data_IF_177580493329
#
_entry.id   IF_177580493329
#
_cell.length_a   1.000
_cell.length_b   1.000
_cell.length_c   1.000
_cell.angle_alpha   90.00
_cell.angle_beta   90.00
_cell.angle_gamma   90.00
#
_symmetry.space_group_name_H-M   'P 1'
#
loop_
_entity.id
_entity.type
_entity.pdbx_description
1 polymer ?
#
# COMPACT_ATOMS: atom_id res chain seq x y z
N UNK A 1 7.02 36.26 -19.87
CA UNK A 1 7.54 37.21 -19.69
C UNK A 1 9.01 38.17 -19.51
N UNK A 2 9.72 37.28 -18.61
CA UNK A 2 11.27 37.80 -18.95
C UNK A 2 11.53 37.79 -20.26
N UNK A 3 11.51 36.84 -21.82
CA UNK A 3 11.83 36.72 -23.23
C UNK A 3 10.92 37.95 -23.57
N UNK A 4 9.94 38.21 -23.25
CA UNK A 4 9.62 39.55 -23.73
C UNK A 4 9.97 41.07 -23.60
N UNK A 5 10.92 40.83 -22.82
CA UNK A 5 11.38 42.40 -22.06
C UNK A 5 12.94 41.84 -22.30
N UNK A 6 13.40 40.61 -22.55
CA UNK A 6 14.90 40.75 -23.48
C UNK A 6 14.33 41.29 -25.09
N UNK A 7 13.50 40.48 -25.60
CA UNK A 7 13.27 40.89 -26.74
C UNK A 7 12.95 42.51 -27.22
N UNK A 8 11.84 43.01 -26.46
CA UNK A 8 11.62 44.47 -26.13
C UNK A 8 13.22 45.42 -26.10
N UNK A 9 13.67 44.69 -25.15
CA UNK A 9 14.82 45.77 -25.03
C UNK A 9 16.34 45.96 -25.68
N UNK A 10 16.17 44.75 -26.95
CA UNK A 10 17.06 44.46 -28.32
C UNK A 10 17.01 45.41 -29.24
N UNK A 11 15.80 45.92 -29.62
CA UNK A 11 15.16 46.44 -30.46
C UNK A 11 13.90 46.30 -31.62
N UNK A 12 13.70 47.10 -32.17
CA UNK A 12 12.98 47.12 -33.28
C UNK A 12 13.32 46.23 -34.10
N UNK A 13 14.05 45.69 -34.52
CA UNK A 13 14.71 44.37 -35.67
C UNK A 13 14.14 43.36 -35.09
N UNK A 14 13.16 42.94 -34.21
CA UNK A 14 12.15 41.07 -34.23
C UNK A 14 11.02 41.71 -34.03
N UNK A 15 10.05 41.17 -34.52
CA UNK A 15 8.39 41.02 -34.42
C UNK A 15 8.12 40.15 -33.24
N UNK A 16 8.23 40.88 -32.52
CA UNK A 16 7.60 40.38 -30.67
C UNK A 16 6.41 40.18 -30.62
N UNK A 17 5.33 40.41 -32.06
CA UNK A 17 4.32 40.14 -32.14
C UNK A 17 3.86 38.17 -32.03
N UNK A 18 4.37 37.38 -32.77
CA UNK A 18 4.14 36.09 -32.43
C UNK A 18 4.50 35.55 -31.04
N UNK A 19 5.73 35.51 -30.69
CA UNK A 19 5.59 35.27 -28.91
C UNK A 19 4.82 35.95 -28.18
N UNK A 20 4.27 37.09 -28.57
CA UNK A 20 3.52 37.72 -27.55
C UNK A 20 1.76 37.25 -27.36
N UNK A 21 1.58 36.67 -28.90
CA UNK A 21 0.23 35.91 -28.86
C UNK A 21 0.30 34.66 -28.46
N UNK A 22 1.12 34.07 -28.41
CA UNK A 22 1.53 32.54 -27.73
C UNK A 22 1.37 32.76 -26.16
N UNK A 23 1.92 34.06 -25.95
CA UNK A 23 2.00 33.87 -24.27
C UNK A 23 0.24 34.54 -24.03
N UNK A 24 -0.09 34.84 -24.69
CA UNK A 24 -1.68 35.38 -24.70
C UNK A 24 -2.20 34.33 -24.93
N UNK A 25 -2.15 33.23 -25.19
CA UNK A 25 -2.96 31.83 -25.36
C UNK A 25 -2.56 31.00 -24.07
N UNK A 26 -1.81 30.60 -24.11
CA UNK A 26 -1.20 30.16 -23.27
C UNK A 26 -1.46 30.77 -21.57
N UNK A 27 -1.87 31.93 -21.23
CA UNK A 27 -2.72 32.28 -20.35
C UNK A 27 -3.89 32.43 -20.32
N UNK A 28 -4.56 32.70 -21.38
CA UNK A 28 -6.03 32.35 -22.04
C UNK A 28 -6.39 30.87 -21.27
N UNK A 29 -5.85 30.26 -21.83
CA UNK A 29 -5.70 28.71 -21.58
C UNK A 29 -6.27 28.11 -20.15
N UNK A 30 -4.68 28.79 -19.18
CA UNK A 30 -5.26 28.60 -18.02
C UNK A 30 -6.56 29.50 -17.15
N UNK A 31 -6.42 30.39 -17.63
CA UNK A 31 -8.18 31.34 -17.03
C UNK A 31 -8.91 30.62 -17.27
N UNK A 32 -8.97 30.05 -18.84
CA UNK A 32 -10.40 28.91 -19.09
C UNK A 32 -10.43 27.98 -18.27
N UNK A 33 -9.58 27.14 -17.74
CA UNK A 33 -9.02 26.01 -16.89
C UNK A 33 -9.69 26.51 -15.15
N UNK A 34 -9.05 27.97 -14.87
CA UNK A 34 -9.92 28.07 -13.97
C UNK A 34 -10.92 28.47 -13.31
N UNK A 35 -11.61 28.61 -14.62
CA UNK A 35 -12.93 28.92 -15.02
C UNK A 35 -14.18 27.46 -14.87
N UNK A 36 -13.32 26.54 -15.75
CA UNK A 36 -13.88 24.88 -15.95
C UNK A 36 -13.73 24.07 -15.17
N UNK A 37 -12.52 24.17 -14.73
CA UNK A 37 -11.98 23.10 -14.02
C UNK A 37 -11.58 21.65 -14.26
N UNK A 38 -11.90 21.70 -15.79
CA UNK A 38 -11.69 20.76 -17.03
C UNK A 38 -10.24 20.82 -17.53
N UNK A 39 -9.61 19.79 -16.51
CA UNK A 39 -7.81 19.57 -16.46
C UNK A 39 -7.93 18.81 -18.11
N UNK A 40 -8.67 17.95 -18.48
CA UNK A 40 -8.15 17.37 -19.42
C UNK A 40 -8.37 18.11 -20.71
N UNK A 41 -9.46 19.23 -21.13
CA UNK A 41 -9.02 20.41 -22.13
C UNK A 41 -7.77 20.99 -22.08
N UNK A 42 -7.56 21.53 -20.90
CA UNK A 42 -6.43 22.27 -20.51
C UNK A 42 -5.42 22.13 -20.91
N UNK A 43 -5.13 20.71 -20.64
CA UNK A 43 -4.00 19.74 -21.02
C UNK A 43 -3.72 19.40 -22.31
N UNK A 44 -4.57 19.24 -23.20
CA UNK A 44 -4.56 18.81 -24.55
C UNK A 44 -4.51 20.14 -25.21
N UNK A 45 -5.15 21.31 -25.09
CA UNK A 45 -4.51 22.44 -25.39
C UNK A 45 -3.14 23.06 -25.00
N UNK A 46 -2.71 22.62 -23.96
CA UNK A 46 -1.47 23.48 -23.64
C UNK A 46 -0.17 22.69 -24.24
N UNK A 47 -0.36 21.16 -24.17
CA UNK A 47 0.52 20.80 -24.83
C UNK A 47 0.32 20.59 -26.30
N UNK A 48 -0.76 20.84 -26.88
CA UNK A 48 -0.56 21.06 -28.32
C UNK A 48 0.17 22.73 -28.94
N UNK A 49 -0.30 23.75 -28.05
CA UNK A 49 0.30 24.86 -27.96
C UNK A 49 1.91 24.58 -27.70
N UNK A 50 2.44 24.11 -27.22
CA UNK A 50 3.50 23.96 -26.62
C UNK A 50 4.60 23.10 -27.54
N UNK A 51 3.99 22.35 -28.41
CA UNK A 51 3.95 21.42 -29.93
C UNK A 51 4.37 21.88 -31.07
N UNK A 52 2.97 23.00 -31.18
CA UNK A 52 2.87 23.42 -32.56
C UNK A 52 3.44 24.87 -32.32
N UNK A 53 3.11 25.87 -31.78
CA UNK A 53 3.66 27.44 -31.37
C UNK A 53 4.98 27.43 -31.82
N UNK A 54 6.02 26.95 -31.09
CA UNK A 54 7.44 26.81 -31.46
C UNK A 54 8.05 26.76 -33.04
N UNK A 55 7.37 25.72 -33.54
CA UNK A 55 7.47 25.82 -35.28
C UNK A 55 6.96 26.57 -35.64
N UNK A 56 5.84 27.14 -35.80
CA UNK A 56 5.18 27.83 -36.15
C UNK A 56 6.28 29.67 -36.29
N UNK A 57 6.86 29.79 -34.83
CA UNK A 57 7.23 30.89 -34.52
C UNK A 57 8.72 30.73 -35.41
N UNK A 58 9.01 29.18 -35.56
CA UNK A 58 10.53 29.05 -36.50
C UNK A 58 10.20 29.60 -38.34
N UNK A 59 9.57 28.70 -38.37
CA UNK A 59 9.35 28.78 -39.42
C UNK A 59 8.54 30.79 -40.25
N UNK A 60 7.82 31.23 -39.58
CA UNK A 60 7.54 32.26 -39.81
C UNK A 60 9.12 33.65 -39.61
N UNK A 61 10.18 33.27 -38.41
CA UNK A 61 11.32 33.96 -38.52
C UNK A 61 12.31 33.50 -39.68
N UNK A 62 11.88 32.26 -39.88
CA UNK A 62 12.94 32.03 -41.16
C UNK A 62 13.89 30.56 -40.71
N UNK A 63 15.10 29.74 -40.87
CA UNK A 63 15.84 28.87 -40.93
C UNK A 63 15.68 28.51 -39.06
N UNK A 64 16.33 27.23 -38.75
CA UNK A 64 16.23 26.92 -37.42
C UNK A 64 17.43 27.32 -36.72
N UNK A 65 18.31 28.03 -37.58
CA UNK A 65 19.52 28.64 -36.73
C UNK A 65 19.31 30.08 -36.87
N UNK A 66 18.62 30.71 -37.61
CA UNK A 66 17.76 32.47 -37.41
C UNK A 66 17.05 32.68 -36.83
N UNK A 67 15.90 31.66 -36.31
CA UNK A 67 15.06 31.52 -35.27
C UNK A 67 15.82 31.01 -33.58
N UNK A 68 17.37 31.07 -34.00
CA UNK A 68 17.78 30.66 -32.10
C UNK A 68 17.53 29.38 -31.97
N UNK A 69 16.61 28.30 -32.23
CA UNK A 69 16.92 27.10 -31.79
C UNK A 69 15.10 27.08 -31.32
N UNK A 70 14.40 28.44 -31.64
CA UNK A 70 13.42 28.31 -31.20
C UNK A 70 12.01 27.27 -30.55
N UNK A 71 12.02 25.98 -31.87
CA UNK A 71 11.49 24.95 -31.75
C UNK A 71 11.93 23.86 -30.62
N UNK A 72 13.32 24.33 -30.07
CA UNK A 72 13.77 23.70 -28.92
C UNK A 72 12.59 23.46 -28.06
N UNK A 73 11.74 24.56 -27.40
CA UNK A 73 10.54 24.42 -26.73
C UNK A 73 9.31 23.19 -26.88
N UNK A 74 9.16 23.17 -28.40
CA UNK A 74 8.26 22.20 -28.69
C UNK A 74 8.89 20.50 -27.79
N UNK A 75 10.11 20.22 -27.34
CA UNK A 75 10.50 19.17 -26.55
C UNK A 75 9.75 18.88 -24.99
N UNK A 76 9.16 20.23 -24.77
CA UNK A 76 8.35 20.54 -23.50
C UNK A 76 6.96 19.28 -23.65
N UNK A 77 6.01 19.48 -25.02
CA UNK A 77 5.01 18.94 -24.94
C UNK A 77 5.22 17.34 -25.19
N UNK A 78 5.70 16.46 -25.24
CA UNK A 78 6.17 15.07 -25.26
C UNK A 78 6.64 14.67 -23.63
N UNK A 79 7.01 15.73 -23.22
CA UNK A 79 7.98 15.28 -21.45
C UNK A 79 6.81 15.66 -20.84
N UNK A 80 6.12 16.79 -20.81
CA UNK A 80 4.70 17.29 -20.25
C UNK A 80 3.62 16.11 -20.54
N UNK A 81 3.39 15.18 -21.31
CA UNK A 81 2.86 14.34 -21.87
C UNK A 81 3.19 13.16 -21.22
N UNK A 82 4.33 12.88 -21.12
CA UNK A 82 4.63 11.50 -19.99
C UNK A 82 4.22 11.99 -18.69
N UNK A 83 4.75 13.35 -17.94
CA UNK A 83 3.97 13.24 -16.54
C UNK A 83 2.78 13.98 -16.16
N UNK A 84 1.80 14.05 -17.42
CA UNK A 84 0.27 14.40 -16.76
C UNK A 84 -0.31 13.30 -17.66
N UNK A 85 -0.17 12.48 -18.38
CA UNK A 85 -1.13 11.41 -19.06
C UNK A 85 -0.22 10.05 -19.21
N UNK A 86 0.83 10.17 -18.97
CA UNK A 86 1.26 8.30 -18.91
C UNK A 86 1.74 8.23 -20.30
N UNK A 87 2.63 6.51 -20.25
CA UNK A 87 3.71 6.41 -21.46
C UNK A 87 2.72 6.28 -22.66
N UNK A 88 1.67 5.61 -22.23
CA UNK A 88 1.23 4.92 -23.61
C UNK A 88 0.74 6.37 -24.56
N UNK A 89 0.30 7.47 -24.04
CA UNK A 89 -0.37 8.64 -24.39
C UNK A 89 0.54 9.41 -25.11
N UNK A 90 1.90 9.36 -24.34
CA UNK A 90 2.87 10.55 -24.59
C UNK A 90 3.47 10.05 -25.72
N UNK A 91 3.39 8.43 -26.09
CA UNK A 91 4.49 8.18 -27.60
C UNK A 91 3.68 9.00 -29.12
N UNK A 92 2.72 9.19 -28.98
CA UNK A 92 2.38 10.02 -30.19
C UNK A 92 2.40 11.78 -30.14
N UNK A 93 2.62 12.07 -28.91
CA UNK A 93 3.09 13.57 -28.92
C UNK A 93 4.76 13.54 -29.12
N UNK A 94 5.69 13.16 -28.74
CA UNK A 94 6.60 12.23 -29.43
C UNK A 94 6.85 12.60 -30.83
N UNK A 95 5.81 11.23 -31.57
CA UNK A 95 6.13 11.34 -32.77
C UNK A 95 5.78 12.08 -33.61
N UNK A 96 4.67 13.24 -32.97
CA UNK A 96 4.20 14.25 -33.76
C UNK A 96 5.65 15.58 -33.65
N UNK A 97 6.13 15.47 -32.27
CA UNK A 97 7.44 16.25 -32.46
C UNK A 97 8.61 15.88 -33.15
N UNK A 98 8.89 14.52 -33.05
CA UNK A 98 9.66 14.38 -34.20
C UNK A 98 9.43 14.57 -35.42
N UNK A 99 7.89 14.24 -36.04
CA UNK A 99 7.89 14.73 -37.56
C UNK A 99 7.77 16.05 -37.75
N UNK A 100 7.70 16.95 -37.02
CA UNK A 100 7.32 18.54 -37.04
C UNK A 100 8.93 18.64 -37.07
N UNK A 101 9.70 18.34 -36.21
CA UNK A 101 11.35 18.27 -36.50
C UNK A 101 12.04 17.93 -37.90
N UNK A 102 11.60 16.64 -38.09
CA UNK A 102 11.94 16.47 -39.35
C UNK A 102 11.42 17.51 -40.54
N UNK A 103 9.97 17.66 -40.26
CA UNK A 103 9.52 18.52 -41.71
C UNK A 103 9.97 20.10 -41.08
N UNK A 104 10.70 20.51 -40.08
CA UNK A 104 11.45 21.75 -39.96
C UNK A 104 12.68 21.97 -41.02
N UNK A 105 13.60 20.67 -40.67
CA UNK A 105 14.78 20.16 -41.06
C UNK A 105 14.62 19.90 -42.84
N UNK A 106 13.65 19.37 -43.41
CA UNK A 106 13.31 19.43 -44.62
C UNK A 106 13.14 21.32 -45.02
N UNK A 107 12.17 21.62 -44.91
CA UNK A 107 11.89 23.24 -44.88
C UNK A 107 13.17 23.86 -45.22
N UNK A 108 13.89 23.90 -44.39
CA UNK A 108 15.46 24.52 -44.40
C UNK A 108 15.96 24.30 -44.68
N UNK A 109 16.69 23.14 -45.77
CA UNK A 109 17.23 22.66 -46.42
C UNK A 109 16.50 23.20 -47.64
N UNK A 110 15.12 22.70 -48.63
CA UNK A 110 15.26 23.03 -49.51
C UNK A 110 14.53 24.32 -49.50
N UNK A 111 13.76 25.40 -49.25
CA UNK A 111 12.61 26.04 -49.03
C UNK A 111 13.13 27.38 -48.35
N UNK A 112 14.17 27.40 -47.55
CA UNK A 112 14.49 28.54 -46.89
C UNK A 112 15.24 29.52 -47.70
N UNK A 113 16.34 28.78 -48.53
CA UNK A 113 17.36 29.99 -49.36
C UNK A 113 16.18 30.18 -50.62
N UNK A 114 15.57 29.47 -51.40
CA UNK A 114 14.49 30.29 -52.27
C UNK A 114 13.71 30.88 -52.18
N UNK A 115 12.92 30.95 -50.67
CA UNK A 115 11.74 31.77 -50.88
C UNK A 115 12.40 33.44 -50.59
N UNK A 116 13.43 34.08 -50.60
CA UNK A 116 14.60 34.92 -50.04
C UNK A 116 13.24 35.88 -49.59
N UNK A 117 12.96 35.23 -48.22
CA UNK A 117 12.24 35.95 -47.34
C UNK A 117 12.74 37.20 -47.02
N UNK A 118 12.58 38.39 -46.56
CA UNK A 118 13.58 39.22 -46.38
C UNK A 118 13.87 38.70 -44.50
N UNK A 119 15.23 38.47 -44.79
CA UNK A 119 16.21 37.96 -43.83
C UNK A 119 16.14 38.92 -43.20
N UNK A 120 15.36 39.58 -41.92
CA UNK A 120 16.25 40.49 -41.05
C UNK A 120 17.57 39.64 -40.78
N UNK A 121 18.46 40.56 -41.12
CA UNK A 121 19.83 39.97 -40.74
C UNK A 121 20.50 40.21 -39.40
N UNK A 122 19.81 39.65 -38.43
CA UNK A 122 20.00 39.57 -36.98
C UNK A 122 21.43 39.38 -36.82
N UNK A 123 22.45 39.57 -36.11
CA UNK A 123 23.89 39.64 -36.18
C UNK A 123 24.17 38.19 -35.91
N UNK A 124 25.16 37.45 -36.20
CA UNK A 124 25.28 36.16 -35.83
C UNK A 124 25.49 35.79 -34.27
N UNK A 125 26.00 36.92 -34.00
CA UNK A 125 26.23 37.49 -32.38
C UNK A 125 24.92 37.18 -31.39
N UNK A 126 24.24 37.85 -32.20
CA UNK A 126 23.02 37.69 -31.28
C UNK A 126 22.54 36.42 -31.67
N UNK A 127 22.50 35.70 -32.70
CA UNK A 127 21.51 34.37 -32.67
C UNK A 127 22.28 33.56 -31.93
N UNK A 128 23.84 33.58 -31.69
CA UNK A 128 24.39 33.02 -30.83
C UNK A 128 23.82 32.62 -29.52
N UNK A 129 23.66 33.68 -29.08
CA UNK A 129 23.48 34.35 -27.82
C UNK A 129 22.53 33.56 -27.04
N UNK A 130 21.31 33.60 -28.22
CA UNK A 130 19.83 33.08 -27.91
C UNK A 130 19.76 31.58 -28.18
N UNK A 131 20.36 31.65 -28.74
CA UNK A 131 20.51 29.53 -29.15
C UNK A 131 20.68 29.47 -28.03
N UNK A 132 22.17 29.63 -27.29
CA UNK A 132 22.57 29.14 -25.86
C UNK A 132 21.85 30.08 -24.70
N UNK A 133 20.79 30.64 -25.19
CA UNK A 133 20.01 31.19 -23.50
C UNK A 133 18.45 30.46 -24.05
N UNK A 134 18.16 29.59 -24.92
CA UNK A 134 17.02 28.78 -25.35
C UNK A 134 17.03 27.31 -24.85
N UNK A 135 18.73 27.22 -25.28
CA UNK A 135 18.74 25.77 -24.73
C UNK A 135 19.11 25.66 -23.47
N UNK A 136 20.10 26.73 -22.75
CA UNK A 136 20.18 26.40 -21.30
C UNK A 136 18.67 26.43 -20.96
N UNK A 137 17.47 27.57 -21.09
CA UNK A 137 16.05 27.08 -20.47
C UNK A 137 15.30 26.84 -20.48
N UNK A 138 15.36 25.58 -21.82
CA UNK A 138 15.24 24.02 -22.18
C UNK A 138 15.60 23.20 -21.10
N UNK A 139 16.67 22.95 -21.49
CA UNK A 139 17.42 22.05 -20.31
C UNK A 139 17.39 22.00 -19.16
N UNK A 140 16.89 23.44 -18.37
CA UNK A 140 16.80 24.11 -16.85
C UNK A 140 15.35 23.17 -16.66
N UNK A 141 14.20 23.56 -18.13
CA UNK A 141 12.65 22.90 -17.14
C UNK A 141 13.31 21.80 -17.25
N UNK A 142 13.66 20.80 -18.55
CA UNK A 142 13.76 19.82 -18.64
C UNK A 142 14.04 18.71 -17.04
N UNK A 143 15.37 19.48 -16.53
CA UNK A 143 15.81 19.37 -15.62
C UNK A 143 15.33 19.42 -14.47
N UNK A 144 14.26 20.21 -13.76
CA UNK A 144 13.68 20.84 -12.70
C UNK A 144 12.00 19.48 -13.51
N UNK A 145 11.70 19.25 -14.00
CA UNK A 145 10.50 18.30 -14.37
C UNK A 145 11.21 16.51 -14.09
N UNK A 146 12.64 16.11 -14.52
CA UNK A 146 12.74 14.79 -14.58
C UNK A 146 12.72 14.84 -12.92
N UNK A 147 13.71 16.30 -11.99
CA UNK A 147 13.56 16.01 -10.75
C UNK A 147 12.45 16.01 -9.91
N UNK A 148 11.52 16.84 -10.23
CA UNK A 148 10.02 16.62 -9.63
C UNK A 148 9.57 15.55 -9.93
N UNK A 149 9.25 14.43 -10.99
CA UNK A 149 8.92 13.19 -11.43
C UNK A 149 9.92 12.34 -10.47
N UNK A 150 10.85 12.34 -10.46
CA UNK A 150 11.79 11.59 -9.46
C UNK A 150 11.44 11.61 -7.84
N UNK A 151 11.26 12.60 -7.45
CA UNK A 151 10.80 13.45 -6.22
C UNK A 151 9.36 12.69 -5.97
N UNK A 152 8.51 12.40 -6.61
CA UNK A 152 7.01 12.03 -6.44
C UNK A 152 7.27 10.83 -6.28
N UNK A 153 7.81 10.29 -7.59
CA UNK A 153 7.82 8.86 -7.42
C UNK A 153 8.65 7.76 -6.37
N UNK A 154 9.47 8.72 -5.89
CA UNK A 154 9.93 8.18 -4.25
C UNK A 154 8.75 8.23 -3.06
N UNK A 155 8.66 9.56 -3.52
CA UNK A 155 7.11 9.93 -2.68
C UNK A 155 5.98 9.04 -2.22
N UNK A 156 5.30 8.39 -3.62
CA UNK A 156 4.77 6.95 -3.49
C UNK A 156 5.12 5.83 -3.07
N UNK A 157 6.23 6.18 -3.97
CA UNK A 157 7.23 4.18 -3.35
C UNK A 157 7.06 4.46 -1.69
N UNK A 158 7.36 5.54 -1.28
CA UNK A 158 7.70 5.18 0.41
C UNK A 158 6.06 4.86 0.91
N UNK A 159 5.05 5.95 0.92
CA UNK A 159 4.01 5.74 1.74
C UNK A 159 3.26 4.49 0.86
N UNK A 160 3.46 4.04 0.04
CA UNK A 160 3.17 2.39 -0.51
C UNK A 160 3.33 1.53 0.74
N UNK A 161 5.04 1.40 0.72
CA UNK A 161 5.62 0.67 1.73
C UNK A 161 5.14 0.89 2.85
N UNK A 162 5.22 1.78 3.46
CA UNK A 162 4.37 2.49 4.75
C UNK A 162 3.48 1.18 5.00
N UNK A 163 2.32 1.99 3.71
CA UNK A 163 1.04 1.44 4.25
C UNK A 163 1.15 -0.33 3.71
N UNK A 164 1.45 -0.85 3.21
CA UNK A 164 1.61 -2.66 2.97
C UNK A 164 2.72 -2.96 4.54
N UNK A 165 3.42 -2.34 5.13
CA UNK A 165 3.97 -2.75 6.40
C UNK A 165 2.74 -2.77 7.20
N UNK A 166 1.94 -1.37 7.37
CA UNK A 166 0.80 -1.34 8.46
C UNK A 166 -0.31 -2.42 8.16
N UNK A 167 -0.50 -2.58 6.86
CA UNK A 167 -1.45 -4.25 6.45
C UNK A 167 -0.75 -4.87 7.00
N UNK A 168 0.22 -5.38 6.35
CA UNK A 168 0.75 -6.50 7.40
C UNK A 168 0.96 -6.70 8.91
N UNK A 169 1.11 -5.86 9.60
CA UNK A 169 1.10 -5.85 11.03
C UNK A 169 -0.18 -6.10 11.44
N UNK A 170 -1.10 -5.94 10.75
CA UNK A 170 -2.47 -5.56 11.48
C UNK A 170 -3.52 -7.56 10.76
N UNK A 171 -2.18 -7.90 9.84
CA UNK A 171 -2.89 -9.19 9.30
C UNK A 171 -2.14 -10.13 10.49
N UNK A 172 -1.40 -9.74 10.50
CA UNK A 172 -0.51 -10.93 11.76
C UNK A 172 -1.47 -10.80 13.54
N UNK A 173 -1.58 -9.45 13.72
CA UNK A 173 -2.31 -9.12 14.85
C UNK A 173 -3.85 -10.33 14.63
N UNK A 174 -4.56 -10.16 13.41
CA UNK A 174 -5.73 -10.42 13.00
C UNK A 174 -5.68 -12.02 13.29
N UNK A 175 -4.59 -12.83 12.67
CA UNK A 175 -4.11 -13.76 12.65
C UNK A 175 -3.67 -14.68 14.38
N UNK A 176 -2.84 -13.49 14.71
CA UNK A 176 -2.64 -14.46 16.68
C UNK A 176 -3.64 -14.22 17.26
N UNK A 177 -4.72 -13.33 17.11
CA UNK A 177 -5.89 -13.45 17.81
C UNK A 177 -6.87 -14.18 17.43
N UNK A 178 -7.16 -14.62 16.28
CA UNK A 178 -7.48 -16.00 15.63
C UNK A 178 -6.92 -17.29 16.52
N UNK A 179 -6.21 -17.41 16.28
CA UNK A 179 -5.00 -18.61 16.51
C UNK A 179 -4.86 -19.07 18.08
N UNK A 180 -5.38 -17.44 19.23
CA UNK A 180 -5.78 -17.61 20.51
C UNK A 180 -7.41 -18.30 20.95
N UNK A 181 -7.91 -18.53 19.59
CA UNK A 181 -9.28 -19.09 19.93
C UNK A 181 -9.41 -20.59 18.82
N UNK A 182 -8.85 -20.32 17.80
CA UNK A 182 -9.06 -21.34 17.26
C UNK A 182 -7.54 -22.49 16.94
N UNK A 183 -7.75 -23.61 17.07
CA UNK A 183 -6.17 -24.25 16.70
C UNK A 183 -6.13 -23.89 15.54
N UNK A 184 -4.98 -24.10 15.02
CA UNK A 184 -4.14 -23.73 13.99
C UNK A 184 -4.45 -24.30 12.47
N UNK A 185 -5.14 -25.48 12.31
CA UNK A 185 -5.43 -25.99 10.83
C UNK A 185 -7.01 -25.79 11.13
N UNK A 186 -7.62 -25.48 12.01
CA UNK A 186 -9.25 -25.45 12.25
C UNK A 186 -9.17 -23.56 11.73
N UNK A 187 -8.32 -22.90 12.27
CA UNK A 187 -8.20 -21.42 11.75
C UNK A 187 -7.94 -21.14 10.41
N UNK A 188 -6.98 -22.16 10.05
CA UNK A 188 -6.96 -21.99 8.27
C UNK A 188 -8.06 -22.25 7.47
N UNK A 189 -9.08 -23.36 7.54
CA UNK A 189 -9.68 -23.65 6.96
C UNK A 189 -11.39 -23.10 7.48
N UNK A 190 -11.30 -22.25 8.77
CA UNK A 190 -12.41 -21.25 8.62
C UNK A 190 -11.70 -20.47 7.26
N UNK A 191 -10.57 -19.57 7.27
CA UNK A 191 -9.92 -18.17 6.76
C UNK A 191 -10.52 -18.92 5.20
N UNK A 192 -10.49 -19.83 4.78
CA UNK A 192 -10.81 -20.75 3.27
C UNK A 192 -11.68 -21.03 2.76
N UNK A 193 -12.45 -20.70 3.85
CA UNK A 193 -13.85 -21.86 3.46
C UNK A 193 -15.15 -21.35 4.26
N UNK A 194 -16.27 -21.14 4.56
CA UNK A 194 -17.68 -21.25 4.70
C UNK A 194 -18.14 -22.31 4.75
N UNK A 195 -18.12 -23.31 4.67
CA UNK A 195 -18.24 -24.68 4.97
C UNK A 195 -18.00 -24.82 6.80
N UNK A 196 -19.35 -25.33 6.61
CA UNK A 196 -19.32 -26.35 8.48
C UNK A 196 -17.61 -27.34 9.28
N UNK A 197 -17.05 -26.65 9.62
CA UNK A 197 -16.17 -27.51 10.33
C UNK A 197 -16.40 -28.37 11.12
N UNK A 198 -16.68 -29.98 11.23
CA UNK A 198 -16.93 -31.18 11.80
C UNK A 198 -16.07 -32.01 11.38
N UNK A 199 -14.86 -32.64 12.23
CA UNK A 199 -14.48 -34.10 11.60
C UNK A 199 -14.73 -35.06 13.23
N UNK A 200 -14.79 -36.31 12.67
CA UNK A 200 -14.89 -37.23 13.36
C UNK A 200 -13.97 -37.63 13.74
N UNK A 201 -13.15 -38.56 14.98
CA UNK A 201 -11.97 -38.67 15.54
C UNK A 201 -12.64 -39.93 16.07
N UNK A 202 -12.04 -41.18 15.72
CA UNK A 202 -12.42 -42.85 16.00
C UNK A 202 -12.14 -42.64 17.87
N UNK A 203 -10.59 -41.72 18.60
CA UNK A 203 -10.28 -42.46 19.46
C UNK A 203 -9.89 -40.89 20.32
N UNK A 204 -10.87 -40.55 21.24
CA UNK A 204 -10.18 -39.45 21.60
C UNK A 204 -10.08 -39.40 23.41
N UNK A 205 -9.59 -39.15 24.14
CA UNK A 205 -9.45 -39.12 25.60
C UNK A 205 -9.96 -37.49 26.00
N UNK A 206 -10.71 -37.00 26.87
CA UNK A 206 -11.37 -36.01 27.11
C UNK A 206 -11.19 -35.37 28.64
N UNK A 207 -10.84 -35.20 29.17
CA UNK A 207 -10.59 -34.37 30.72
C UNK A 207 -11.58 -33.49 31.22
N UNK A 208 -11.98 -33.69 31.93
CA UNK A 208 -12.67 -32.16 32.94
C UNK A 208 -12.42 -32.49 34.09
N UNK A 209 -11.57 -31.01 35.11
CA UNK A 209 -11.19 -31.08 35.77
C UNK A 209 -11.89 -29.22 36.33
N UNK A 210 -12.18 -30.18 37.86
CA UNK A 210 -13.53 -29.43 38.53
C UNK A 210 -12.64 -28.87 39.79
N UNK A 211 -13.23 -27.46 40.48
CA UNK A 211 -12.71 -27.21 41.90
C UNK A 211 -13.29 -27.71 42.98
N UNK A 212 -12.98 -28.47 43.90
CA UNK A 212 -13.83 -29.06 44.53
C UNK A 212 -14.46 -27.92 45.49
N UNK A 213 -15.78 -27.54 45.86
CA UNK A 213 -16.34 -26.80 46.93
C UNK A 213 -16.10 -25.52 46.63
N UNK A 214 -16.05 -25.45 44.53
CA UNK A 214 -15.46 -23.63 44.60
C UNK A 214 -16.57 -22.91 45.10
N UNK A 215 -18.19 -23.06 45.40
CA UNK A 215 -18.83 -22.51 45.67
C UNK A 215 -18.64 -21.47 47.05
N UNK A 216 -18.06 -22.95 48.11
CA UNK A 216 -17.79 -21.78 49.21
C UNK A 216 -16.55 -21.66 49.69
N UNK A 217 -15.56 -21.37 48.67
CA UNK A 217 -14.60 -20.85 48.44
C UNK A 217 -14.60 -19.14 47.73
N UNK A 218 -15.86 -19.19 46.92
CA UNK A 218 -15.85 -18.13 46.39
C UNK A 218 -16.99 -17.12 47.07
N UNK A 219 -17.95 -17.66 47.70
CA UNK A 219 -18.73 -16.97 48.88
C UNK A 219 -17.65 -16.02 49.79
N UNK A 220 -16.64 -16.07 50.11
CA UNK A 220 -15.43 -15.07 50.72
C UNK A 220 -14.47 -14.02 50.10
N UNK A 221 -15.54 -14.07 48.42
CA UNK A 221 -14.11 -13.48 47.46
C UNK A 221 -15.05 -12.57 46.65
N UNK A 222 -14.34 -11.39 46.35
CA UNK A 222 -15.28 -10.35 45.21
C UNK A 222 -14.95 -10.95 44.11
N UNK A 223 -16.06 -10.57 42.91
CA UNK A 223 -16.16 -11.27 41.88
C UNK A 223 -14.78 -11.02 40.72
N UNK A 224 -14.21 -9.79 41.16
CA UNK A 224 -12.65 -9.50 41.05
C UNK A 224 -11.43 -10.39 41.26
N UNK A 225 -11.66 -10.98 42.19
CA UNK A 225 -11.21 -11.70 42.76
C UNK A 225 -10.99 -13.39 42.43
N UNK A 226 -12.43 -14.04 42.44
CA UNK A 226 -12.81 -14.74 42.19
C UNK A 226 -11.90 -15.00 40.47
N UNK A 227 -12.40 -13.94 39.53
CA UNK A 227 -12.10 -13.96 38.07
C UNK A 227 -9.98 -14.21 38.19
N UNK A 228 -9.88 -13.16 39.02
CA UNK A 228 -7.99 -13.20 39.01
C UNK A 228 -7.61 -14.28 39.50
N UNK A 229 -8.19 -15.36 40.48
CA UNK A 229 -7.81 -16.38 40.77
C UNK A 229 -7.88 -17.60 39.68
N UNK A 230 -8.77 -17.92 39.25
CA UNK A 230 -9.53 -18.25 37.77
C UNK A 230 -8.56 -18.19 36.85
N UNK A 231 -8.05 -16.98 36.63
CA UNK A 231 -7.35 -16.60 35.23
C UNK A 231 -5.76 -17.19 35.72
N UNK A 232 -5.65 -16.99 36.93
CA UNK A 232 -4.02 -17.80 37.50
C UNK A 232 -3.83 -19.02 37.49
N UNK A 233 -4.98 -20.14 37.74
CA UNK A 233 -5.24 -21.30 38.27
C UNK A 233 -4.99 -21.71 36.57
N UNK A 234 -6.47 -21.46 35.66
CA UNK A 234 -6.18 -21.56 34.22
C UNK A 234 -4.99 -21.62 33.44
N UNK A 235 -4.00 -20.17 33.40
CA UNK A 235 -3.26 -20.14 33.23
C UNK A 235 -2.30 -20.75 33.25
N UNK A 236 -1.93 -21.21 34.38
CA UNK A 236 -0.78 -22.74 34.84
C UNK A 236 -1.17 -23.68 34.14
N UNK A 237 -2.64 -23.87 34.09
CA UNK A 237 -2.96 -25.52 33.27
C UNK A 237 -2.86 -25.57 31.63
N UNK A 238 -2.88 -23.95 31.21
CA UNK A 238 -2.83 -23.49 29.51
C UNK A 238 -1.11 -24.42 29.47
N UNK A 239 -0.69 -23.45 30.44
CA UNK A 239 1.09 -24.07 30.32
C UNK A 239 1.23 -25.85 30.29
N UNK A 240 0.55 -26.06 30.99
CA UNK A 240 0.96 -27.86 31.53
C UNK A 240 0.20 -28.08 29.96
N UNK A 241 -0.77 -27.94 29.58
CA UNK A 241 -1.63 -28.48 28.47
C UNK A 241 -0.92 -28.31 27.28
N UNK A 242 0.03 -27.32 27.03
CA UNK A 242 1.19 -27.09 26.04
C UNK A 242 2.63 -28.34 26.27
N UNK A 243 3.08 -27.85 27.77
CA UNK A 243 3.94 -28.48 27.95
C UNK A 243 3.79 -30.48 27.56
N UNK A 244 2.34 -30.94 27.44
CA UNK A 244 2.14 -31.91 27.09
C UNK A 244 1.36 -32.48 25.93
N UNK A 245 1.69 -31.48 24.91
CA UNK A 245 0.90 -31.41 23.48
C UNK A 245 -0.51 -32.03 23.76
N UNK A 246 -1.38 -31.40 24.52
CA UNK A 246 -2.92 -31.49 24.81
C UNK A 246 -3.21 -30.20 24.15
N UNK A 247 -4.68 -30.52 23.75
CA UNK A 247 -5.40 -29.71 23.36
C UNK A 247 -6.62 -28.95 24.09
N UNK A 248 -6.52 -27.94 24.85
CA UNK A 248 -7.40 -26.79 25.93
C UNK A 248 -8.07 -26.81 24.84
N UNK A 249 -9.99 -27.33 25.03
CA UNK A 249 -11.21 -26.98 24.20
C UNK A 249 -11.88 -26.07 25.12
N UNK A 250 -11.97 -25.74 26.50
CA UNK A 250 -12.62 -24.48 26.64
C UNK A 250 -12.62 -24.69 28.36
N UNK A 251 -13.12 -23.24 29.07
CA UNK A 251 -13.75 -23.56 30.28
C UNK A 251 -15.01 -23.28 30.68
N UNK A 252 -15.76 -24.19 31.66
CA UNK A 252 -17.10 -23.98 32.11
C UNK A 252 -16.76 -23.77 33.35
N UNK A 253 -17.36 -22.73 33.38
CA UNK A 253 -17.50 -21.95 35.29
C UNK A 253 -15.69 -21.95 35.57
N UNK A 254 -15.75 -22.95 37.08
CA UNK A 254 -15.01 -23.49 37.17
C UNK A 254 -14.20 -24.88 36.84
N UNK A 255 -15.33 -25.24 35.85
CA UNK A 255 -14.42 -26.68 35.23
C UNK A 255 -12.65 -26.32 33.93
N UNK A 256 -11.94 -27.15 34.08
CA UNK A 256 -11.33 -26.73 32.94
C UNK A 256 -11.15 -28.52 31.84
N UNK A 257 -12.14 -27.60 30.60
CA UNK A 257 -11.53 -29.13 29.24
C UNK A 257 -10.51 -29.24 28.64
N UNK A 258 -9.73 -30.39 28.37
CA UNK A 258 -8.77 -30.82 27.94
C UNK A 258 -9.21 -31.88 26.65
N UNK A 259 -8.44 -32.22 25.97
CA UNK A 259 -8.82 -33.67 24.91
C UNK A 259 -7.21 -33.86 24.16
N UNK A 260 -6.78 -35.34 23.97
CA UNK A 260 -5.81 -35.87 23.60
C UNK A 260 -6.43 -36.21 22.52
N UNK A 261 -5.92 -36.80 21.41
CA UNK A 261 -5.67 -37.85 20.75
C UNK A 261 -6.69 -36.47 18.74
N UNK A 262 -6.56 -35.44 19.01
CA UNK A 262 -7.09 -34.85 18.38
C UNK A 262 -5.98 -34.47 17.12
N UNK A 263 -4.71 -34.38 17.65
CA UNK A 263 -3.14 -34.44 16.86
C UNK A 263 -2.66 -35.44 16.66
N UNK A 264 -2.53 -35.85 15.54
CA UNK A 264 -1.38 -36.49 15.71
C UNK A 264 -0.09 -37.02 16.21
N UNK A 265 0.59 -36.22 17.10
CA UNK A 265 1.79 -35.64 17.27
C UNK A 265 2.09 -36.67 18.69
N UNK A 266 1.17 -37.08 19.78
CA UNK A 266 0.96 -37.91 20.90
C UNK A 266 0.90 -39.11 20.31
N UNK A 267 1.87 -40.04 20.92
CA UNK A 267 2.51 -41.28 20.53
C UNK A 267 1.29 -42.05 21.83
N UNK A 268 1.10 -41.47 22.99
CA UNK A 268 0.42 -41.72 24.06
C UNK A 268 -0.53 -40.93 24.63
N UNK A 269 -1.73 -40.49 23.90
CA UNK A 269 -2.14 -39.39 24.34
C UNK A 269 -3.09 -39.60 25.46
N UNK A 270 -3.68 -40.66 26.10
CA UNK A 270 -4.48 -41.03 27.79
C UNK A 270 -3.15 -40.60 28.41
N UNK A 271 -1.85 -41.22 28.23
CA UNK A 271 -1.03 -41.50 29.21
C UNK A 271 -0.37 -39.39 29.13
N UNK A 272 -0.21 -39.04 28.01
CA UNK A 272 0.20 -37.33 28.55
C UNK A 272 -1.12 -36.67 29.33
N UNK A 273 -2.47 -37.29 29.19
CA UNK A 273 -3.67 -36.43 29.94
C UNK A 273 -3.68 -37.15 31.44
N UNK A 274 -3.37 -38.03 31.67
CA UNK A 274 -3.41 -38.63 33.13
C UNK A 274 -2.16 -38.17 33.83
N UNK A 275 -0.70 -37.68 33.17
CA UNK A 275 0.32 -37.43 33.50
C UNK A 275 0.19 -35.83 33.92
N UNK A 276 -0.61 -35.15 33.32
CA UNK A 276 -1.24 -33.98 33.08
C UNK A 276 -2.08 -33.23 34.85
N UNK A 277 -3.16 -34.50 34.51
CA UNK A 277 -3.87 -34.65 35.48
C UNK A 277 -3.19 -34.60 36.98
N UNK A 278 -2.47 -35.94 37.01
CA UNK A 278 -1.54 -35.43 38.59
C UNK A 278 -0.71 -34.16 38.89
N UNK A 279 -0.26 -33.78 37.56
CA UNK A 279 0.47 -32.39 38.10
C UNK A 279 -0.36 -31.17 38.36
N UNK A 280 -1.45 -31.29 37.35
CA UNK A 280 -1.99 -29.80 38.28
C UNK A 280 -2.87 -30.50 39.95
N UNK A 281 -3.51 -31.74 39.77
CA UNK A 281 -2.98 -31.57 41.02
C UNK A 281 -2.19 -31.24 41.88
N UNK A 282 -1.12 -31.53 41.64
CA UNK A 282 -0.32 -31.08 42.54
C UNK A 282 0.37 -29.62 42.41
N UNK A 283 0.03 -28.92 41.66
CA UNK A 283 0.57 -27.66 41.35
C UNK A 283 -0.46 -26.94 42.15
N UNK A 284 -2.18 -27.35 41.88
CA UNK A 284 -3.38 -26.45 42.71
C UNK A 284 -3.05 -26.66 44.17
N UNK A 285 -2.80 -28.02 44.76
CA UNK A 285 -2.36 -28.41 46.53
C UNK A 285 -1.45 -27.46 46.74
N UNK A 286 -0.51 -26.87 46.23
CA UNK A 286 1.02 -26.54 46.58
C UNK A 286 0.88 -24.88 47.02
N UNK A 287 0.60 -24.59 45.30
CA UNK A 287 0.89 -23.25 44.95
C UNK A 287 -0.88 -22.39 45.31
N UNK A 288 -1.74 -23.15 45.32
CA UNK A 288 -2.88 -22.03 45.44
C UNK A 288 -3.75 -22.65 47.02
N UNK A 289 -3.63 -21.75 47.83
CA UNK A 289 -4.49 -21.68 48.90
C UNK A 289 -5.38 -20.34 49.50
N UNK A 290 -6.36 -20.25 50.12
CA UNK A 290 -7.44 -19.19 50.28
C UNK A 290 -7.72 -19.55 51.80
N UNK A 291 -7.66 -18.91 52.55
CA UNK A 291 -8.00 -18.27 53.73
C UNK A 291 -7.22 -20.08 54.80
N UNK A 292 -6.56 -20.22 54.53
CA UNK A 292 -5.14 -21.43 54.52
C UNK A 292 -6.05 -22.99 54.15
N UNK A 293 -7.35 -22.51 53.41
CA UNK A 293 -7.63 -24.20 52.87
C UNK A 293 -6.88 -24.13 51.54
N UNK A 294 -5.88 -25.64 51.30
CA UNK A 294 -5.71 -25.83 50.35
C UNK A 294 -6.78 -26.24 48.81
N UNK A 295 -6.84 -25.84 47.56
CA UNK A 295 -7.39 -26.25 46.63
C UNK A 295 -7.45 -27.65 46.84
N UNK A 296 -8.39 -28.17 46.02
CA UNK A 296 -8.19 -29.74 45.13
C UNK A 296 -9.48 -29.74 44.09
N UNK A 297 -8.74 -30.63 43.20
CA UNK A 297 -9.58 -30.79 41.88
C UNK A 297 -10.32 -32.42 41.98
N UNK A 298 -11.33 -32.09 41.12
CA UNK A 298 -11.99 -33.83 41.05
C UNK A 298 -11.70 -33.75 39.68
N UNK A 299 -11.06 -34.62 39.08
CA UNK A 299 -11.05 -34.92 38.07
C UNK A 299 -11.79 -36.17 37.31
N UNK A 300 -12.08 -36.24 35.68
CA UNK A 300 -12.98 -37.56 35.38
C UNK A 300 -12.24 -37.34 33.81
N UNK A 301 -11.39 -38.44 33.31
CA UNK A 301 -11.19 -39.01 32.34
C UNK A 301 -12.19 -39.58 31.19
N UNK A 302 -12.08 -39.33 30.21
CA UNK A 302 -13.57 -40.59 29.35
C UNK A 302 -12.70 -40.50 27.98
N UNK A 303 -12.52 -42.15 27.74
CA UNK A 303 -11.99 -41.91 26.19
C UNK A 303 -13.13 -42.15 25.36
N UNK A 304 -13.25 -42.41 24.01
CA UNK A 304 -14.32 -42.70 23.43
C UNK A 304 -14.37 -41.93 21.50
N UNK A 305 -15.14 -42.50 21.14
CA UNK A 305 -15.07 -41.28 19.47
C UNK A 305 -15.77 -40.07 19.54
N UNK A 306 -15.24 -38.80 19.16
CA UNK A 306 -15.88 -37.51 19.05
C UNK A 306 -15.99 -36.95 17.51
N UNK A 307 -16.80 -36.17 17.68
CA UNK A 307 -16.73 -35.27 16.55
C UNK A 307 -16.39 -33.75 17.38
N UNK A 308 -15.34 -33.53 16.56
CA UNK A 308 -14.72 -31.65 17.24
C UNK A 308 -14.99 -30.96 15.84
N UNK A 309 -15.36 -29.82 16.51
CA UNK A 309 -16.08 -28.79 15.38
C UNK A 309 -16.37 -27.13 15.82
N UNK A 310 -16.53 -26.20 15.17
CA UNK A 310 -16.80 -25.18 15.01
C UNK A 310 -18.55 -24.93 15.06
N UNK A 311 -18.89 -24.46 15.71
CA UNK A 311 -20.38 -24.14 15.90
C UNK A 311 -20.50 -22.54 16.24
N UNK A 312 -21.51 -21.89 15.56
CA UNK A 312 -21.67 -20.88 16.15
C UNK A 312 -21.56 -19.70 14.50
N UNK A 313 -22.27 -18.38 14.44
CA UNK A 313 -21.85 -17.42 13.30
C UNK A 313 -21.08 -16.44 13.49
N UNK A 314 -21.73 -16.15 14.69
CA UNK A 314 -20.63 -14.71 14.74
C UNK A 314 -19.90 -14.74 16.01
N UNK A 315 -20.06 -15.64 16.82
CA UNK A 315 -18.83 -16.62 18.07
C UNK A 315 -18.63 -17.55 17.99
N UNK A 316 -17.23 -17.93 17.20
CA UNK A 316 -16.94 -19.23 17.10
C UNK A 316 -16.81 -19.78 18.26
N UNK A 317 -16.94 -21.31 18.94
CA UNK A 317 -16.54 -22.07 19.78
C UNK A 317 -16.47 -23.45 19.04
N UNK A 318 -14.88 -23.56 19.40
CA UNK A 318 -14.33 -24.71 19.20
C UNK A 318 -14.91 -26.00 20.19
N UNK A 319 -15.49 -26.66 19.92
CA UNK A 319 -16.18 -28.13 21.21
C UNK A 319 -16.16 -29.13 20.40
N UNK A 320 -16.25 -29.99 21.37
CA UNK A 320 -16.29 -31.78 20.65
C UNK A 320 -17.89 -32.17 21.64
N UNK A 321 -18.21 -33.35 20.56
CA UNK A 321 -19.36 -34.09 20.87
C UNK A 321 -19.25 -35.47 20.94
#
# INVERSE_FOLDING_TARGET
MVWLLIYWQLGPQFSSTLPFVLQLLLVGNLLVYLKTLNFQVFRVVQLSLFLFMPFVAQWSIGSFITASGISLWALLAPIGAILFIGPRESAAWFFAYVFLTTLSGVFDYYLAEPLNLPAYKVPPQTTAFFFALNFAAVSSIVYLLLRYSDTEKHRAQQHLQEAHRLLQIEQERSERLLLNILPGPIAERLKNSTQTIADGFAEVSVMFADIVNFTRVAEGLTPQQVFAMLNKIFSCFDELAERYGLEKIKTIGDAYMVAAGLNAASRHPTESLADMALEMCRLLHHDFSINEMHLELRIGIGTGPVVAGVVGKKKFIYDLW
#
